data_IF_537812140865
#
_entry.id   IF_537812140865
#
_cell.length_a   1.000
_cell.length_b   1.000
_cell.length_c   1.000
_cell.angle_alpha   90.00
_cell.angle_beta   90.00
_cell.angle_gamma   90.00
#
_symmetry.space_group_name_H-M   'P 1'
#
loop_
_entity.id
_entity.type
_entity.pdbx_description
1 polymer ?
#
# COMPACT_ATOMS: atom_id res chain seq x y z
N UNK A 1 47.49 4.28 -51.97
CA UNK A 1 46.24 4.16 -51.07
C UNK A 1 46.67 2.81 -50.02
N UNK A 2 47.17 3.23 -48.59
CA UNK A 2 47.91 2.20 -47.74
C UNK A 2 46.70 1.76 -46.85
N UNK A 3 45.86 0.82 -46.91
CA UNK A 3 44.56 0.31 -45.89
C UNK A 3 45.92 0.28 -44.77
N UNK A 4 45.79 0.77 -43.87
CA UNK A 4 46.35 0.05 -42.28
C UNK A 4 45.08 -0.85 -41.71
N UNK A 5 45.73 -2.11 -42.18
CA UNK A 5 44.96 -2.58 -41.09
C UNK A 5 45.55 -2.97 -39.95
N UNK A 6 44.03 -2.65 -38.73
CA UNK A 6 44.40 -2.36 -37.28
C UNK A 6 44.42 -3.31 -36.99
N UNK A 7 45.81 -4.45 -36.60
CA UNK A 7 45.94 -5.67 -36.03
C UNK A 7 45.22 -5.47 -34.68
N UNK A 8 44.47 -5.91 -33.97
CA UNK A 8 43.84 -6.12 -33.09
C UNK A 8 44.29 -7.22 -32.08
N UNK A 9 45.90 -7.07 -31.43
CA UNK A 9 46.65 -8.27 -30.82
C UNK A 9 45.19 -8.42 -29.77
N UNK A 10 44.78 -9.81 -29.81
CA UNK A 10 43.66 -10.32 -28.66
C UNK A 10 44.85 -10.94 -28.06
N UNK A 11 45.32 -10.52 -26.67
CA UNK A 11 46.48 -11.62 -25.66
C UNK A 11 45.11 -11.84 -24.80
N UNK A 12 45.55 -13.08 -24.75
CA UNK A 12 44.47 -14.17 -23.57
C UNK A 12 45.16 -14.09 -22.51
N UNK A 13 44.46 -13.70 -21.16
CA UNK A 13 45.35 -13.28 -20.37
C UNK A 13 44.63 -14.27 -19.35
N UNK A 14 45.34 -15.19 -18.22
CA UNK A 14 45.01 -15.11 -17.09
C UNK A 14 43.85 -14.44 -16.09
N UNK A 15 43.13 -14.58 -15.65
CA UNK A 15 41.80 -13.95 -14.45
C UNK A 15 42.56 -12.95 -14.30
N UNK A 16 41.77 -11.65 -14.49
CA UNK A 16 42.54 -10.26 -13.79
C UNK A 16 42.49 -10.18 -11.80
N UNK A 17 43.67 -9.47 -12.16
CA UNK A 17 43.29 -9.15 -10.77
C UNK A 17 42.98 -7.60 -10.72
N UNK A 18 42.55 -7.33 -9.73
CA UNK A 18 41.51 -6.12 -9.91
C UNK A 18 42.16 -5.32 -8.40
N UNK A 19 42.23 -4.00 -8.75
CA UNK A 19 42.57 -3.39 -6.98
C UNK A 19 40.78 -2.71 -6.55
N UNK A 20 40.76 -3.05 -5.95
CA UNK A 20 39.55 -2.49 -4.90
C UNK A 20 39.34 -1.05 -5.47
N UNK A 21 37.91 -0.89 -5.47
CA UNK A 21 37.51 0.52 -6.01
C UNK A 21 37.82 1.52 -7.00
N UNK A 22 39.03 0.10 -8.05
CA UNK A 22 39.50 0.78 -8.86
C UNK A 22 38.95 0.11 -10.50
N UNK A 23 37.81 -0.42 -10.61
CA UNK A 23 37.23 -1.05 -11.50
C UNK A 23 35.66 -1.03 -11.82
N UNK A 24 35.20 -0.84 -12.84
CA UNK A 24 33.73 -0.86 -12.98
C UNK A 24 33.46 -2.44 -13.82
N UNK A 25 32.44 -3.14 -13.06
CA UNK A 25 31.62 -4.05 -13.57
C UNK A 25 30.81 -4.11 -14.23
N UNK A 26 30.30 -4.88 -15.05
CA UNK A 26 28.37 -4.91 -15.52
C UNK A 26 28.46 -5.96 -16.63
N UNK A 27 27.37 -6.11 -17.04
CA UNK A 27 27.54 -7.53 -18.69
C UNK A 27 26.37 -6.64 -19.78
N UNK A 28 27.06 -6.80 -20.76
CA UNK A 28 26.03 -6.82 -22.03
C UNK A 28 26.41 -7.72 -23.21
N UNK A 29 24.60 -7.97 -23.77
CA UNK A 29 25.23 -8.89 -24.38
C UNK A 29 25.35 -10.36 -24.41
N UNK A 30 25.97 -10.84 -24.78
CA UNK A 30 26.88 -12.58 -23.91
C UNK A 30 27.66 -12.49 -22.83
N UNK A 31 28.01 -10.91 -22.86
CA UNK A 31 29.70 -10.76 -22.01
C UNK A 31 29.40 -9.95 -20.84
N UNK A 32 30.46 -10.37 -19.85
CA UNK A 32 30.87 -9.63 -18.64
C UNK A 32 31.94 -9.00 -18.91
N UNK A 33 31.67 -7.63 -18.26
CA UNK A 33 33.03 -6.60 -18.40
C UNK A 33 33.46 -6.23 -17.41
N UNK A 34 34.77 -6.12 -17.40
CA UNK A 34 35.59 -5.36 -16.09
C UNK A 34 36.46 -4.46 -16.61
N UNK A 35 36.33 -3.47 -16.10
CA UNK A 35 37.37 -1.88 -16.47
C UNK A 35 37.83 -1.40 -15.44
N UNK A 36 39.13 -0.91 -15.80
CA UNK A 36 39.79 -0.86 -14.94
C UNK A 36 40.49 0.82 -15.55
N UNK A 37 41.79 1.75 -15.23
CA UNK A 37 42.37 2.66 -15.64
C UNK A 37 42.85 2.94 -16.67
N UNK A 38 43.27 1.51 -17.25
CA UNK A 38 43.86 0.94 -19.10
C UNK A 38 42.99 0.27 -19.82
N UNK A 39 42.52 -0.93 -19.06
CA UNK A 39 41.86 -1.85 -20.11
C UNK A 39 40.60 -2.08 -19.63
N UNK A 40 39.83 -2.80 -20.76
CA UNK A 40 38.53 -3.77 -20.72
C UNK A 40 38.73 -4.98 -20.88
N UNK A 41 38.16 -5.91 -19.75
CA UNK A 41 38.37 -7.45 -19.65
C UNK A 41 36.91 -7.82 -19.86
N UNK A 42 36.98 -8.43 -21.03
CA UNK A 42 36.02 -9.13 -21.87
C UNK A 42 35.46 -10.19 -21.79
N UNK A 43 34.43 -11.45 -21.34
CA UNK A 43 34.76 -12.65 -20.81
C UNK A 43 33.66 -13.03 -21.09
N UNK A 44 33.25 -14.49 -21.58
CA UNK A 44 31.84 -14.76 -21.89
C UNK A 44 31.62 -15.42 -20.28
N UNK A 45 32.33 -16.36 -19.53
CA UNK A 45 32.24 -16.69 -18.14
C UNK A 45 33.45 -17.18 -17.42
N UNK A 46 34.34 -16.67 -17.74
CA UNK A 46 35.39 -16.61 -17.00
C UNK A 46 37.12 -17.21 -17.20
N UNK A 47 36.45 -17.96 -18.54
CA UNK A 47 38.07 -18.42 -18.60
C UNK A 47 38.52 -18.52 -19.46
N UNK A 48 38.22 -17.03 -20.57
CA UNK A 48 38.96 -16.49 -21.52
C UNK A 48 38.86 -15.22 -21.38
N UNK A 49 40.00 -14.36 -21.11
CA UNK A 49 39.82 -12.56 -21.42
C UNK A 49 40.00 -12.03 -22.57
N UNK A 50 39.30 -11.62 -23.49
CA UNK A 50 39.57 -10.23 -24.50
C UNK A 50 40.03 -9.17 -23.77
N UNK A 51 41.14 -8.62 -23.65
CA UNK A 51 41.65 -7.63 -23.17
C UNK A 51 41.83 -6.71 -24.37
N UNK A 52 41.16 -5.42 -23.99
CA UNK A 52 41.44 -4.21 -24.95
C UNK A 52 41.60 -3.16 -24.27
N UNK A 53 42.78 -2.00 -25.19
CA UNK A 53 43.07 -0.74 -24.54
C UNK A 53 41.87 0.03 -24.51
N UNK A 54 42.08 1.02 -23.49
CA UNK A 54 41.19 2.67 -23.78
C UNK A 54 41.55 3.52 -23.15
N UNK A 55 41.42 4.36 -23.56
CA UNK A 55 42.10 6.09 -23.47
C UNK A 55 40.65 6.54 -22.17
N UNK A 56 39.95 5.94 -21.97
CA UNK A 56 39.04 6.89 -21.31
C UNK A 56 39.69 7.12 -19.56
N UNK A 57 39.58 8.14 -19.38
CA UNK A 57 39.89 9.29 -17.92
C UNK A 57 39.01 8.93 -17.58
N UNK A 58 38.44 7.85 -16.30
CA UNK A 58 37.24 8.53 -15.38
C UNK A 58 37.58 8.90 -14.10
N UNK A 59 36.61 9.60 -13.98
CA UNK A 59 37.38 10.38 -12.13
C UNK A 59 37.49 9.63 -11.22
N UNK A 60 36.81 8.49 -11.36
CA UNK A 60 36.29 7.43 -10.09
C UNK A 60 36.25 6.11 -10.65
N UNK A 61 36.02 5.19 -10.34
CA UNK A 61 35.32 3.90 -10.75
C UNK A 61 33.86 3.43 -9.85
N UNK A 62 33.64 4.37 -9.19
CA UNK A 62 32.25 4.04 -8.53
C UNK A 62 31.16 4.11 -9.51
N UNK A 63 31.04 3.34 -10.28
CA UNK A 63 29.48 3.55 -11.28
C UNK A 63 28.56 2.28 -11.30
N UNK A 64 27.29 2.21 -11.22
CA UNK A 64 25.90 1.53 -11.60
C UNK A 64 26.23 2.06 -13.07
N UNK A 65 25.43 0.66 -13.59
CA UNK A 65 25.13 0.45 -15.12
C UNK A 65 23.88 0.05 -15.83
N UNK A 66 23.27 0.77 -16.79
CA UNK A 66 22.11 0.53 -17.37
C UNK A 66 21.95 -0.11 -18.37
N UNK A 67 21.59 -0.84 -19.02
CA UNK A 67 21.39 -1.82 -20.08
C UNK A 67 20.36 -1.14 -21.07
N UNK A 68 20.05 -0.68 -22.51
CA UNK A 68 19.52 -0.23 -23.25
C UNK A 68 19.77 -1.28 -24.78
N UNK A 69 18.85 -1.05 -25.72
CA UNK A 69 19.02 -1.56 -26.64
C UNK A 69 20.41 -1.21 -27.37
N UNK A 70 20.67 0.21 -27.66
CA UNK A 70 20.98 0.61 -28.50
C UNK A 70 23.02 0.55 -27.49
N UNK A 71 22.84 0.91 -26.45
CA UNK A 71 24.16 1.39 -25.77
C UNK A 71 24.06 0.94 -24.11
N UNK A 72 25.04 0.75 -23.30
CA UNK A 72 25.17 0.81 -22.06
C UNK A 72 25.64 1.88 -21.01
N UNK A 73 24.72 2.72 -20.16
CA UNK A 73 24.68 3.59 -19.83
C UNK A 73 25.73 3.17 -18.25
N UNK A 74 27.15 3.88 -18.14
CA UNK A 74 27.82 4.04 -16.83
C UNK A 74 27.10 5.39 -15.70
N UNK A 75 26.73 5.16 -15.16
CA UNK A 75 25.92 6.46 -14.19
C UNK A 75 26.87 6.35 -12.76
N UNK A 76 27.35 7.69 -12.32
CA UNK A 76 28.29 7.62 -11.29
C UNK A 76 27.27 7.44 -10.36
N UNK A 77 28.22 6.48 -8.55
CA UNK A 77 26.85 6.13 -8.14
C UNK A 77 26.92 7.74 -6.89
N UNK A 78 25.52 7.94 -6.72
CA UNK A 78 25.69 9.06 -6.29
C UNK A 78 24.74 10.28 -7.66
N UNK A 79 25.04 10.23 -8.69
CA UNK A 79 24.37 10.87 -9.64
C UNK A 79 25.14 11.56 -10.33
N UNK A 80 25.10 12.26 -11.29
CA UNK A 80 25.76 13.74 -12.06
C UNK A 80 26.36 12.66 -13.19
N UNK A 81 27.72 11.95 -12.79
CA UNK A 81 28.18 11.71 -14.33
C UNK A 81 27.97 10.76 -15.15
N UNK A 82 27.48 10.46 -16.10
CA UNK A 82 27.18 9.64 -17.34
C UNK A 82 27.57 9.59 -18.34
N UNK A 83 28.19 8.30 -18.59
CA UNK A 83 28.87 7.65 -19.79
C UNK A 83 28.37 6.82 -20.43
N UNK A 84 28.04 6.77 -21.88
CA UNK A 84 27.96 5.77 -22.57
C UNK A 84 29.29 4.37 -23.38
N UNK A 85 28.57 3.27 -23.01
CA UNK A 85 29.76 2.07 -23.31
C UNK A 85 28.75 1.50 -24.75
N UNK A 86 29.82 1.73 -26.10
CA UNK A 86 29.47 1.09 -27.07
C UNK A 86 30.55 0.63 -28.31
N UNK A 87 30.88 -0.87 -28.56
CA UNK A 87 31.88 -1.13 -29.27
C UNK A 87 33.30 -0.66 -28.68
N UNK A 88 33.36 -1.03 -27.29
CA UNK A 88 34.37 -0.97 -26.25
C UNK A 88 34.73 0.38 -26.00
N UNK A 89 34.19 1.48 -26.48
CA UNK A 89 35.07 3.24 -26.49
C UNK A 89 33.63 3.20 -25.79
N UNK A 90 34.40 4.27 -24.69
CA UNK A 90 33.46 5.10 -23.48
C UNK A 90 33.61 6.58 -24.14
N UNK A 91 32.05 7.25 -23.60
CA UNK A 91 32.16 8.65 -24.13
C UNK A 91 31.62 9.00 -22.90
N UNK A 92 31.66 10.18 -22.59
CA UNK A 92 31.22 11.05 -21.30
C UNK A 92 29.70 11.47 -21.88
N UNK A 93 28.81 11.88 -22.00
CA UNK A 93 27.60 12.37 -22.36
C UNK A 93 26.94 13.39 -21.63
N UNK A 94 27.40 13.39 -20.30
CA UNK A 94 26.82 14.46 -19.26
C UNK A 94 28.01 15.96 -19.53
N UNK A 95 27.31 17.40 -19.09
CA UNK A 95 28.06 18.30 -19.00
C UNK A 95 27.76 18.60 -17.27
N UNK A 96 27.25 18.24 -16.65
CA UNK A 96 26.92 18.09 -14.86
C UNK A 96 28.29 18.06 -14.18
N UNK A 97 28.14 18.01 -13.10
CA UNK A 97 29.24 17.97 -12.03
C UNK A 97 29.15 16.49 -11.41
N UNK A 98 29.65 15.72 -10.68
CA UNK A 98 29.67 14.55 -9.92
C UNK A 98 28.44 14.91 -8.96
N UNK A 99 27.33 14.50 -8.50
CA UNK A 99 26.77 14.68 -7.65
C UNK A 99 26.68 14.66 -6.04
N UNK A 100 26.86 13.36 -6.05
CA UNK A 100 27.13 12.66 -4.81
C UNK A 100 26.52 12.59 -3.98
N UNK A 101 25.15 12.96 -4.36
CA UNK A 101 23.96 13.04 -3.07
C UNK A 101 22.74 12.14 -3.66
N UNK A 102 22.98 11.33 -4.33
CA UNK A 102 21.93 10.43 -4.76
C UNK A 102 22.82 8.54 -4.45
N UNK A 103 23.19 8.16 -3.78
CA UNK A 103 23.82 6.94 -2.93
C UNK A 103 22.53 5.89 -2.85
N UNK A 104 22.68 4.82 -4.06
CA UNK A 104 22.19 3.94 -3.64
C UNK A 104 20.52 3.66 -4.27
N UNK A 105 20.34 5.44 -5.12
CA UNK A 105 18.91 5.71 -5.68
C UNK A 105 18.61 4.33 -6.60
N UNK A 106 17.63 3.93 -7.02
CA UNK A 106 16.91 3.19 -8.08
C UNK A 106 16.93 3.62 -9.56
N UNK A 107 18.26 3.01 -10.37
CA UNK A 107 17.70 3.62 -11.52
C UNK A 107 17.28 2.88 -12.91
N UNK A 108 16.46 3.26 -13.73
CA UNK A 108 15.87 2.55 -14.40
C UNK A 108 15.70 3.53 -15.70
N UNK A 109 14.78 2.90 -17.06
CA UNK A 109 14.75 3.77 -18.09
C UNK A 109 13.21 3.64 -18.40
N UNK A 110 13.13 4.43 -19.13
CA UNK A 110 11.29 5.05 -19.78
C UNK A 110 11.31 5.92 -20.83
N UNK A 111 11.62 5.83 -21.83
CA UNK A 111 10.99 6.50 -22.90
C UNK A 111 12.83 6.96 -23.39
N UNK A 112 13.69 5.68 -23.64
CA UNK A 112 15.16 6.25 -24.07
C UNK A 112 15.83 6.91 -22.99
N UNK A 113 15.03 7.56 -21.91
CA UNK A 113 16.27 8.53 -21.26
C UNK A 113 16.10 7.82 -19.32
N UNK A 114 17.17 7.53 -18.78
CA UNK A 114 17.86 7.24 -17.76
C UNK A 114 16.87 8.30 -16.28
N UNK A 115 16.62 8.01 -15.80
CA UNK A 115 15.74 7.84 -14.27
C UNK A 115 16.27 7.71 -12.99
N UNK A 116 16.37 8.42 -12.15
CA UNK A 116 16.86 7.58 -10.88
C UNK A 116 16.06 8.20 -9.82
N UNK A 117 15.34 7.12 -9.22
CA UNK A 117 14.32 7.53 -7.78
C UNK A 117 15.01 7.40 -6.27
N UNK A 118 14.86 8.53 -5.79
CA UNK A 118 15.55 8.39 -4.41
C UNK A 118 16.75 8.67 -4.33
N UNK A 119 17.50 8.24 -3.07
CA UNK A 119 18.75 7.97 -2.70
C UNK A 119 18.38 8.77 -1.54
N UNK A 120 20.27 8.14 -1.22
CA UNK A 120 20.57 9.03 -0.17
C UNK A 120 21.75 10.10 0.21
N UNK A 121 22.45 11.37 0.19
CA UNK A 121 23.18 11.96 0.48
C UNK A 121 23.02 13.06 1.63
N UNK A 122 23.85 14.18 1.66
CA UNK A 122 23.76 15.38 2.72
C UNK A 122 22.70 14.51 3.80
N UNK A 123 23.39 13.47 4.91
CA UNK A 123 22.47 12.92 5.87
C UNK A 123 21.27 12.45 5.96
N UNK A 124 20.19 12.75 4.32
CA UNK A 124 19.12 12.51 4.18
C UNK A 124 18.51 11.51 2.98
N UNK A 125 17.61 11.00 3.49
CA UNK A 125 16.69 10.11 2.19
C UNK A 125 15.82 10.98 1.77
N UNK A 126 16.17 10.73 -0.65
CA UNK A 126 14.53 11.53 -0.80
C UNK A 126 13.95 10.78 -1.41
N UNK A 127 12.97 11.18 -2.01
CA UNK A 127 11.69 10.74 -3.08
C UNK A 127 11.69 11.38 -4.10
N UNK A 128 12.66 12.50 -4.14
CA UNK A 128 12.51 12.68 -5.25
C UNK A 128 12.62 11.63 -6.23
N UNK A 129 12.03 12.38 -7.80
CA UNK A 129 12.47 11.63 -9.29
C UNK A 129 13.05 12.27 -10.03
N UNK A 130 14.38 12.49 -10.74
CA UNK A 130 14.97 12.74 -11.01
C UNK A 130 15.50 12.17 -12.85
N UNK A 131 15.89 12.53 -14.07
CA UNK A 131 15.87 11.92 -14.95
C UNK A 131 17.41 12.70 -15.79
N UNK A 132 18.56 11.99 -16.69
CA UNK A 132 19.37 12.62 -17.51
C UNK A 132 18.50 13.15 -18.54
N UNK A 133 18.17 14.37 -19.08
CA UNK A 133 18.01 14.68 -19.93
C UNK A 133 19.11 15.29 -21.27
N UNK A 134 19.26 13.98 -22.27
CA UNK A 134 20.24 13.77 -23.36
C UNK A 134 20.37 14.92 -24.33
N UNK A 135 19.36 15.84 -24.67
CA UNK A 135 19.57 17.00 -25.22
C UNK A 135 20.81 18.09 -24.91
N UNK A 136 20.16 18.29 -23.16
CA UNK A 136 20.86 19.57 -22.69
C UNK A 136 22.23 19.04 -21.59
N UNK A 137 21.89 17.39 -21.56
CA UNK A 137 23.12 16.83 -20.98
C UNK A 137 23.34 17.27 -19.56
N UNK A 138 22.13 17.35 -18.86
CA UNK A 138 21.89 17.72 -17.32
C UNK A 138 20.82 16.59 -16.73
N UNK A 139 21.13 16.90 -15.64
CA UNK A 139 19.85 16.39 -14.58
C UNK A 139 18.40 17.44 -14.38
N UNK A 140 17.39 16.72 -14.33
CA UNK A 140 16.64 17.29 -13.93
C UNK A 140 15.22 16.63 -13.03
N UNK A 141 14.57 17.51 -12.48
CA UNK A 141 13.83 17.08 -11.50
C UNK A 141 12.26 16.76 -12.40
N UNK A 142 11.57 15.31 -11.86
CA UNK A 142 10.50 14.97 -12.66
C UNK A 142 9.65 15.23 -11.47
N UNK A 143 8.75 15.68 -11.87
CA UNK A 143 7.54 16.35 -10.20
C UNK A 143 6.42 15.66 -11.10
N UNK A 144 5.95 15.69 -9.70
CA UNK A 144 4.73 14.83 -9.36
C UNK A 144 3.77 15.87 -8.84
N UNK A 145 2.33 15.63 -8.06
CA UNK A 145 1.43 16.38 -7.63
C UNK A 145 1.64 16.33 -6.36
N UNK A 146 1.69 17.26 -5.66
CA UNK A 146 2.19 17.13 -4.19
C UNK A 146 1.35 16.96 -3.24
N UNK A 147 -0.37 16.95 -3.56
CA UNK A 147 -1.34 16.56 -2.46
C UNK A 147 -1.60 15.71 -2.65
N UNK A 148 -1.07 14.62 -3.53
CA UNK A 148 -1.83 13.17 -3.52
C UNK A 148 -0.28 12.10 -2.50
N UNK A 149 -0.79 11.31 -1.57
CA UNK A 149 -0.20 10.60 -0.94
C UNK A 149 1.09 9.68 -1.73
N UNK A 150 2.63 9.63 -1.32
CA UNK A 150 3.59 9.81 -1.96
C UNK A 150 4.65 8.85 -1.22
N UNK A 151 5.33 8.14 -1.80
CA UNK A 151 6.34 7.09 -0.95
C UNK A 151 7.30 8.23 -0.18
N UNK A 152 7.31 7.70 0.92
CA UNK A 152 8.39 8.11 1.92
C UNK A 152 9.86 8.15 1.31
N UNK A 153 10.72 8.86 2.26
CA UNK A 153 12.08 9.28 1.08
C UNK A 153 12.75 7.68 1.36
N UNK A 154 13.44 7.48 0.90
CA UNK A 154 13.92 5.92 1.01
C UNK A 154 15.30 6.16 -0.46
N UNK A 155 15.81 4.85 -0.16
CA UNK A 155 17.33 4.05 -0.82
C UNK A 155 17.18 2.78 -0.80
N UNK A 156 17.91 2.60 -2.24
CA UNK A 156 18.13 0.78 -2.14
C UNK A 156 16.84 0.88 -2.34
N UNK A 157 15.59 0.88 -2.93
CA UNK A 157 14.33 0.79 -3.46
C UNK A 157 14.43 -0.03 -4.64
N UNK A 158 13.31 -1.00 -4.76
CA UNK A 158 13.45 -1.95 -6.34
C UNK A 158 12.56 -0.50 -6.90
N UNK A 159 12.65 -0.34 -8.28
CA UNK A 159 12.11 0.28 -9.27
C UNK A 159 12.13 -0.41 -10.65
N UNK A 160 10.85 -0.22 -10.59
CA UNK A 160 10.50 -1.55 -11.81
C UNK A 160 9.66 -0.98 -13.63
N UNK A 161 9.82 -0.34 -13.89
CA UNK A 161 8.17 0.39 -15.29
C UNK A 161 7.97 -0.43 -15.80
N UNK A 162 6.75 -0.58 -16.46
CA UNK A 162 6.03 -1.30 -17.06
C UNK A 162 4.45 -0.75 -17.73
N UNK A 163 5.01 -0.28 -19.03
CA UNK A 163 4.39 1.21 -19.76
C UNK A 163 4.60 2.26 -18.83
N UNK A 164 3.48 2.99 -18.34
CA UNK A 164 3.93 4.31 -18.17
C UNK A 164 3.58 3.52 -16.77
N UNK A 165 3.90 2.99 -15.43
CA UNK A 165 3.72 2.76 -14.29
C UNK A 165 5.21 1.98 -13.82
N UNK A 166 5.65 3.10 -13.17
CA UNK A 166 6.42 3.06 -12.22
C UNK A 166 6.33 2.48 -11.01
N UNK A 167 6.59 0.95 -10.83
CA UNK A 167 6.47 0.36 -9.39
C UNK A 167 8.07 0.40 -8.61
N UNK A 168 7.56 1.18 -7.15
CA UNK A 168 8.38 1.46 -6.35
C UNK A 168 8.13 0.25 -5.45
N UNK A 169 9.23 -0.68 -4.75
CA UNK A 169 8.89 -1.22 -3.85
C UNK A 169 10.11 -1.38 -2.88
N UNK A 170 9.64 -1.38 -1.57
CA UNK A 170 10.53 -1.00 -0.22
C UNK A 170 11.34 -0.45 0.11
N UNK A 171 12.69 -0.85 0.09
CA UNK A 171 13.86 0.26 0.61
C UNK A 171 14.30 0.18 1.79
N UNK A 172 15.30 1.65 2.16
CA UNK A 172 15.54 1.77 3.31
C UNK A 172 15.62 3.39 3.38
N UNK A 173 15.51 3.76 4.97
CA UNK A 173 15.37 5.15 5.54
C UNK A 173 16.04 5.18 6.52
N UNK A 174 16.55 6.70 7.05
CA UNK A 174 16.98 7.25 8.02
C UNK A 174 15.64 7.15 9.14
N UNK A 175 16.33 6.29 10.29
CA UNK A 175 15.65 6.82 11.34
C UNK A 175 15.75 6.91 12.91
N UNK A 176 14.98 7.96 13.61
CA UNK A 176 15.72 8.38 14.72
C UNK A 176 14.87 7.98 15.95
N UNK A 177 14.90 7.21 17.16
CA UNK A 177 14.17 7.47 17.85
C UNK A 177 14.19 8.24 18.63
N UNK A 178 13.16 8.89 19.76
CA UNK A 178 13.19 9.32 21.30
C UNK A 178 14.42 9.13 21.75
N UNK A 179 15.64 8.76 21.78
CA UNK A 179 16.59 8.89 22.85
C UNK A 179 17.44 9.24 21.80
N UNK A 180 17.66 9.83 20.05
CA UNK A 180 18.48 10.47 18.94
C UNK A 180 19.06 9.44 19.06
N UNK A 181 19.05 7.96 19.54
CA UNK A 181 19.58 6.53 18.37
C UNK A 181 19.04 6.67 16.98
N UNK A 182 20.43 6.53 16.02
CA UNK A 182 20.29 6.54 14.42
C UNK A 182 20.92 5.24 14.54
N UNK A 183 19.04 4.53 13.22
CA UNK A 183 19.14 3.44 12.74
C UNK A 183 18.77 3.39 11.42
N UNK A 184 18.11 2.66 10.58
CA UNK A 184 17.53 1.99 9.69
C UNK A 184 16.85 1.48 9.52
N UNK A 185 15.33 2.22 8.95
CA UNK A 185 14.04 1.32 8.94
C UNK A 185 14.26 0.52 7.12
N UNK A 186 13.65 -0.73 7.21
CA UNK A 186 13.28 -1.54 6.75
C UNK A 186 11.89 -0.63 6.01
N UNK A 187 11.50 -0.60 4.41
CA UNK A 187 10.21 0.03 4.62
C UNK A 187 9.43 -1.01 3.47
N UNK A 188 8.15 -0.64 3.80
CA UNK A 188 7.43 -2.67 3.63
C UNK A 188 6.27 -2.27 2.62
N UNK A 189 6.31 -0.55 2.18
CA UNK A 189 4.95 -0.37 1.47
C UNK A 189 5.23 -0.61 -0.22
N UNK A 190 4.23 -0.54 -1.21
CA UNK A 190 4.38 -1.12 -2.81
C UNK A 190 3.62 0.13 -3.30
N UNK A 191 4.29 0.91 -3.84
CA UNK A 191 3.55 2.41 -4.77
C UNK A 191 3.42 2.32 -5.83
N UNK A 192 3.19 2.86 -6.99
CA UNK A 192 3.10 2.95 -8.24
C UNK A 192 2.99 4.56 -8.51
N UNK A 193 4.20 5.00 -9.38
CA UNK A 193 3.52 6.63 -10.32
C UNK A 193 3.41 5.82 -11.46
N UNK A 194 2.21 6.85 -12.07
CA UNK A 194 1.97 6.69 -13.36
C UNK A 194 2.48 7.92 -13.77
N UNK A 195 3.78 7.79 -14.77
CA UNK A 195 4.65 9.19 -15.31
C UNK A 195 3.78 9.53 -16.63
N UNK A 196 2.83 9.09 -17.07
CA UNK A 196 1.88 10.07 -17.86
C UNK A 196 1.10 10.96 -17.21
N UNK A 197 0.31 10.57 -15.97
CA UNK A 197 -0.67 11.17 -14.97
C UNK A 197 0.64 12.14 -13.80
N UNK A 198 1.35 11.71 -13.77
CA UNK A 198 2.45 11.91 -12.65
C UNK A 198 1.58 11.87 -11.06
N UNK A 199 0.80 10.79 -11.69
CA UNK A 199 0.03 10.63 -10.03
C UNK A 199 0.69 8.72 -9.15
N UNK A 200 0.54 9.32 -8.15
CA UNK A 200 1.22 8.09 -6.98
C UNK A 200 -0.06 7.81 -6.80
N UNK A 201 -0.09 6.33 -6.66
CA UNK A 201 -1.03 5.57 -5.62
C UNK A 201 -0.17 4.44 -5.06
N UNK A 202 -0.73 4.05 -3.52
CA UNK A 202 -0.39 3.09 -3.12
C UNK A 202 -1.12 1.83 -3.39
N UNK A 203 -0.52 0.61 -3.30
CA UNK A 203 -0.96 -0.60 -3.70
C UNK A 203 -1.32 -1.47 -2.48
N UNK A 204 -0.45 -1.08 -1.56
CA UNK A 204 -0.30 -2.23 -0.20
C UNK A 204 0.72 -2.64 0.45
N UNK A 205 0.91 -2.94 1.49
CA UNK A 205 1.85 -3.47 2.56
C UNK A 205 2.38 -4.96 2.57
N UNK A 206 3.64 -5.21 2.36
CA UNK A 206 4.39 -6.30 2.29
C UNK A 206 4.65 -6.90 3.51
N UNK A 207 4.95 -8.18 3.60
CA UNK A 207 5.72 -8.96 4.86
C UNK A 207 6.94 -9.49 4.84
N UNK A 208 7.73 -8.10 4.02
CA UNK A 208 9.01 -8.64 4.13
C UNK A 208 10.13 -8.87 4.57
N UNK A 209 9.72 -8.19 6.18
CA UNK A 209 10.04 -8.29 7.21
C UNK A 209 10.40 -9.70 8.20
N UNK A 210 9.27 -10.19 7.94
CA UNK A 210 8.77 -11.78 8.28
C UNK A 210 9.80 -13.15 7.50
N UNK A 211 10.36 -12.42 6.69
CA UNK A 211 10.99 -13.33 5.27
C UNK A 211 12.72 -13.23 5.31
N UNK A 212 13.05 -12.16 5.63
CA UNK A 212 14.65 -11.85 5.73
C UNK A 212 15.06 -11.72 7.54
N UNK A 213 16.12 -11.43 7.49
CA UNK A 213 16.40 -11.59 8.85
C UNK A 213 16.64 -10.06 9.81
N UNK A 214 16.00 -10.44 10.95
CA UNK A 214 15.56 -8.97 11.58
C UNK A 214 16.98 -7.73 11.95
N UNK A 215 17.91 -7.93 11.83
CA UNK A 215 18.85 -7.45 11.88
C UNK A 215 19.45 -7.01 10.76
N UNK A 216 18.89 -6.57 9.46
CA UNK A 216 19.72 -6.06 8.57
C UNK A 216 20.38 -5.13 8.09
N UNK A 217 22.35 -5.60 7.56
CA UNK A 217 23.28 -4.55 7.65
C UNK A 217 23.39 -4.14 6.40
N UNK A 218 22.84 -2.96 5.70
CA UNK A 218 22.43 -2.34 4.93
C UNK A 218 23.60 -2.86 3.74
N UNK A 219 25.07 -2.69 4.36
CA UNK A 219 25.88 -3.07 3.50
C UNK A 219 26.25 -4.02 2.91
N UNK A 220 25.67 -5.04 3.56
CA UNK A 220 25.26 -6.63 3.02
C UNK A 220 24.24 -6.59 2.11
N UNK A 221 23.49 -5.65 1.82
CA UNK A 221 22.31 -5.73 0.88
C UNK A 221 22.93 -5.22 -0.43
N UNK A 222 22.42 -6.59 -1.29
CA UNK A 222 22.49 -5.86 -2.36
C UNK A 222 20.94 -6.53 -3.63
N UNK A 223 20.79 -5.11 -4.32
CA UNK A 223 20.04 -5.34 -5.19
C UNK A 223 20.51 -5.69 -6.63
N UNK A 224 20.05 -7.06 -7.43
CA UNK A 224 20.84 -7.37 -8.51
C UNK A 224 19.75 -7.38 -9.35
N UNK A 225 19.47 -6.80 -11.01
CA UNK A 225 18.82 -7.32 -12.26
C UNK A 225 18.88 -8.61 -12.35
N UNK A 226 17.88 -9.06 -12.58
CA UNK A 226 17.40 -10.53 -12.36
C UNK A 226 16.53 -10.91 -13.51
N UNK A 227 16.65 -11.42 -14.93
CA UNK A 227 15.66 -11.81 -16.23
C UNK A 227 14.45 -10.79 -16.00
N UNK A 228 14.43 -9.62 -15.88
CA UNK A 228 13.48 -8.42 -15.95
C UNK A 228 12.89 -8.06 -14.85
N UNK A 229 13.61 -8.77 -13.42
CA UNK A 229 13.04 -8.52 -12.30
C UNK A 229 14.00 -7.95 -11.32
N UNK A 230 14.21 -8.49 -10.58
CA UNK A 230 15.46 -7.72 -8.81
C UNK A 230 15.31 -9.23 -8.57
N UNK A 231 16.58 -9.18 -8.12
CA UNK A 231 16.99 -10.47 -6.78
C UNK A 231 17.73 -9.23 -5.38
N UNK A 232 16.80 -9.00 -4.50
CA UNK A 232 17.03 -8.71 -3.07
C UNK A 232 18.29 -9.99 -2.30
N UNK A 233 19.71 -9.51 -2.10
CA UNK A 233 20.48 -10.80 -1.44
C UNK A 233 20.70 -9.89 -0.15
N UNK A 234 20.45 -10.50 0.80
CA UNK A 234 21.06 -10.24 1.88
C UNK A 234 22.23 -11.15 3.03
N UNK A 235 22.39 -10.92 4.04
CA UNK A 235 23.47 -12.07 4.33
C UNK A 235 23.13 -13.25 4.83
N UNK A 236 21.98 -13.70 4.90
CA UNK A 236 21.12 -14.98 4.75
C UNK A 236 19.97 -14.90 4.38
N UNK A 237 19.61 -14.87 3.12
CA UNK A 237 18.69 -14.96 2.13
C UNK A 237 18.85 -14.05 0.80
N UNK A 238 17.78 -14.86 -0.04
CA UNK A 238 17.98 -14.51 -1.36
C UNK A 238 16.77 -14.56 -1.92
N UNK A 239 16.08 -13.36 -2.27
CA UNK A 239 14.36 -12.83 -2.81
C UNK A 239 14.60 -12.56 -4.13
N UNK A 240 13.63 -13.53 -4.99
CA UNK A 240 13.60 -12.75 -6.40
C UNK A 240 11.90 -12.19 -6.85
N UNK A 241 12.33 -10.55 -6.67
CA UNK A 241 11.18 -9.94 -6.49
C UNK A 241 10.17 -10.00 -7.92
N UNK A 242 8.93 -9.96 -7.56
CA UNK A 242 7.87 -9.63 -9.02
C UNK A 242 6.78 -9.21 -8.90
N UNK A 243 7.27 -7.85 -9.31
CA UNK A 243 6.46 -6.56 -8.37
C UNK A 243 5.51 -6.53 -9.27
N UNK A 244 5.41 -6.83 -10.81
CA UNK A 244 4.32 -7.05 -11.58
C UNK A 244 3.54 -8.23 -11.43
N UNK A 245 3.75 -9.46 -10.59
CA UNK A 245 2.71 -10.40 -10.56
C UNK A 245 2.34 -10.79 -9.45
N UNK A 246 2.69 -9.59 -8.42
CA UNK A 246 2.80 -9.73 -7.04
C UNK A 246 3.09 -10.71 -6.00
N UNK A 247 4.65 -10.91 -6.40
CA UNK A 247 5.33 -12.25 -5.87
C UNK A 247 6.71 -11.78 -5.23
N UNK A 248 6.78 -12.73 -4.00
CA UNK A 248 8.30 -12.78 -3.39
C UNK A 248 8.71 -14.41 -3.95
N UNK A 249 10.05 -14.82 -4.47
CA UNK A 249 10.39 -15.92 -4.50
C UNK A 249 11.99 -15.75 -3.44
N UNK A 250 11.46 -16.89 -2.61
CA UNK A 250 12.77 -17.17 -1.54
C UNK A 250 13.51 -18.15 -2.07
N UNK A 251 14.92 -18.36 -2.17
CA UNK A 251 15.73 -19.18 -2.59
C UNK A 251 16.15 -19.59 -1.35
N UNK A 252 15.50 -20.90 -0.58
CA UNK A 252 15.92 -22.11 0.38
C UNK A 252 17.37 -22.46 -0.05
N UNK A 253 18.61 -22.10 0.89
CA UNK A 253 19.33 -22.61 0.47
C UNK A 253 20.24 -21.91 -0.57
N UNK A 254 20.09 -20.92 -1.21
CA UNK A 254 21.35 -20.47 -1.73
C UNK A 254 22.96 -19.98 -0.96
N UNK A 255 24.15 -20.38 -1.55
CA UNK A 255 25.21 -20.13 -1.53
C UNK A 255 25.86 -18.48 -1.35
N UNK A 256 25.53 -18.33 0.26
CA UNK A 256 25.96 -17.19 0.98
C UNK A 256 27.23 -16.73 0.77
N UNK A 257 28.33 -17.92 1.16
CA UNK A 257 29.67 -17.71 0.88
C UNK A 257 30.19 -17.42 0.09
N UNK A 258 29.23 -17.52 -1.37
CA UNK A 258 29.69 -16.67 -2.59
C UNK A 258 29.23 -15.29 -2.88
N UNK A 259 28.75 -14.50 -1.60
CA UNK A 259 28.33 -13.20 -1.50
C UNK A 259 28.76 -12.61 -0.40
N UNK A 260 29.70 -13.27 0.59
CA UNK A 260 30.36 -12.30 1.66
C UNK A 260 31.36 -11.68 1.09
N UNK A 261 31.91 -10.57 1.23
CA UNK A 261 32.66 -9.22 0.68
C UNK A 261 32.77 -9.89 -0.98
N UNK A 262 31.46 -10.02 -1.50
CA UNK A 262 31.37 -9.81 -2.57
C UNK A 262 31.37 -7.93 -3.14
N UNK A 263 31.91 -7.27 -3.70
CA UNK A 263 32.01 -6.03 -4.17
C UNK A 263 31.51 -5.57 -5.14
N UNK A 264 30.78 -6.68 -5.65
CA UNK A 264 30.11 -7.07 -6.80
C UNK A 264 29.05 -7.72 -7.24
N UNK A 265 27.92 -7.95 -7.37
CA UNK A 265 27.21 -9.06 -8.42
C UNK A 265 26.77 -8.64 -9.05
N UNK A 266 26.94 -9.69 -10.59
CA UNK A 266 26.10 -9.22 -11.69
C UNK A 266 25.65 -10.71 -12.71
N UNK A 267 24.32 -10.81 -13.02
CA UNK A 267 23.47 -11.62 -13.48
C UNK A 267 23.69 -11.25 -15.24
N UNK A 268 24.07 -11.92 -15.71
CA UNK A 268 23.72 -12.08 -17.66
C UNK A 268 22.92 -12.92 -17.58
N UNK A 269 21.78 -12.43 -18.24
CA UNK A 269 20.53 -13.61 -18.76
C UNK A 269 20.89 -14.37 -19.96
N UNK A 270 22.06 -13.99 -20.87
CA UNK A 270 22.12 -14.65 -21.89
C UNK A 270 23.49 -15.67 -22.08
N UNK A 271 23.81 -15.70 -21.07
CA UNK A 271 24.66 -16.96 -20.70
C UNK A 271 24.45 -17.85 -19.42
N UNK A 272 23.00 -17.19 -18.91
CA UNK A 272 22.49 -17.69 -17.48
C UNK A 272 23.67 -17.83 -16.34
N UNK A 273 24.27 -16.91 -16.51
CA UNK A 273 25.54 -16.58 -15.21
C UNK A 273 25.60 -15.95 -14.14
N UNK A 274 26.19 -16.08 -13.36
CA UNK A 274 26.70 -14.77 -12.40
C UNK A 274 28.14 -14.57 -12.72
N UNK A 275 28.52 -13.37 -12.11
CA UNK A 275 30.18 -13.11 -11.69
C UNK A 275 29.72 -12.33 -10.96
N UNK A 276 30.67 -12.70 -9.97
CA UNK A 276 30.72 -11.97 -8.31
C UNK A 276 32.33 -11.85 -8.10
N UNK A 277 32.70 -10.26 -7.63
CA UNK A 277 33.80 -9.65 -7.90
C UNK A 277 33.88 -9.75 -6.33
N UNK A 278 35.43 -10.33 -5.34
CA UNK A 278 35.60 -10.46 -3.83
C UNK A 278 36.53 -10.37 -3.98
N UNK A 279 36.93 -10.01 -2.27
CA UNK A 279 38.21 -9.86 -2.27
C UNK A 279 39.28 -10.63 -2.03
N UNK A 280 40.41 -11.31 -2.68
CA UNK A 280 41.66 -12.18 -1.75
C UNK A 280 42.21 -11.41 -1.05
N UNK A 281 41.94 -12.04 0.24
CA UNK A 281 42.40 -11.53 1.16
C UNK A 281 43.80 -11.99 1.59
N UNK A 282 44.43 -13.10 0.56
CA UNK A 282 45.99 -13.09 0.86
C UNK A 282 47.05 -11.82 0.01
N UNK A 283 46.11 -11.16 -0.96
CA UNK A 283 47.12 -9.80 -1.44
C UNK A 283 46.00 -8.61 -1.91
N UNK A 284 45.03 -8.41 -0.65
CA UNK A 284 43.78 -7.24 -1.25
C UNK A 284 43.45 -7.00 -1.98
N UNK A 285 43.97 -7.59 -3.44
CA UNK A 285 43.44 -7.91 -4.88
C UNK A 285 41.71 -8.68 -5.25
N UNK A 286 41.01 -8.10 -5.79
CA UNK A 286 39.95 -8.25 -5.93
C UNK A 286 40.01 -9.30 -7.33
N UNK A 287 39.02 -10.51 -7.53
CA UNK A 287 39.12 -11.63 -8.58
C UNK A 287 38.17 -12.05 -8.92
N UNK A 288 37.32 -12.10 -10.53
CA UNK A 288 36.23 -12.21 -10.79
C UNK A 288 36.07 -13.90 -10.92
N UNK A 289 34.83 -14.48 -9.73
CA UNK A 289 34.53 -16.32 -9.73
C UNK A 289 33.16 -15.81 -10.73
N UNK A 290 33.31 -17.13 -11.80
CA UNK A 290 32.25 -17.33 -12.41
C UNK A 290 31.13 -18.60 -11.83
N UNK A 291 29.79 -18.25 -11.55
CA UNK A 291 28.65 -19.16 -11.25
C UNK A 291 27.57 -19.62 -12.46
N UNK A 292 27.14 -20.50 -12.40
CA UNK A 292 26.38 -21.07 -13.57
C UNK A 292 24.90 -20.62 -12.08
N UNK A 293 23.29 -20.27 -12.63
CA UNK A 293 22.31 -20.31 -12.17
C UNK A 293 22.25 -21.35 -11.09
N UNK A 294 22.32 -22.62 -11.31
CA UNK A 294 22.14 -23.27 -10.26
C UNK A 294 23.02 -23.88 -9.40
N UNK A 295 24.24 -23.41 -9.13
CA UNK A 295 25.06 -23.23 -7.98
C UNK A 295 25.11 -22.10 -7.12
N UNK A 296 24.59 -20.43 -7.86
CA UNK A 296 24.51 -19.38 -6.78
C UNK A 296 22.92 -19.42 -6.26
N UNK A 297 21.48 -20.72 -7.19
CA UNK A 297 20.56 -19.98 -6.61
C UNK A 297 20.07 -21.74 -6.50
N UNK A 298 19.24 -21.84 -5.68
CA UNK A 298 18.93 -23.22 -5.15
C UNK A 298 17.37 -23.59 -6.30
N UNK A 299 17.27 -24.19 -6.48
CA UNK A 299 15.79 -25.03 -7.28
C UNK A 299 14.63 -24.61 -5.99
N UNK A 300 15.33 -25.48 -4.64
CA UNK A 300 14.36 -25.39 -3.52
C UNK A 300 13.62 -23.71 -3.19
N UNK A 301 12.27 -23.49 -3.36
CA UNK A 301 11.84 -22.17 -3.78
C UNK A 301 10.61 -22.11 -3.19
N UNK A 302 10.47 -21.02 -1.97
CA UNK A 302 9.09 -20.84 -1.26
C UNK A 302 8.78 -19.23 -2.45
N UNK A 303 7.39 -19.07 -2.05
CA UNK A 303 6.52 -18.28 -2.84
C UNK A 303 5.71 -17.88 -2.03
N UNK A 304 5.78 -15.98 -1.70
CA UNK A 304 4.96 -15.54 -0.92
C UNK A 304 4.08 -14.68 -1.59
N UNK A 305 3.05 -13.64 -1.66
CA UNK A 305 2.70 -12.75 -2.21
C UNK A 305 3.46 -11.16 -1.52
N UNK A 306 3.82 -10.35 -2.95
CA UNK A 306 4.80 -9.67 -2.63
C UNK A 306 3.94 -8.11 -1.71
N UNK A 307 2.45 -8.01 -1.64
CA UNK A 307 1.66 -7.16 -0.85
C UNK A 307 0.55 -7.27 -1.20
N UNK A 308 -0.18 -6.91 0.22
CA UNK A 308 -1.71 -7.20 0.52
C UNK A 308 -2.66 -6.20 -0.15
N UNK A 309 -3.01 -6.48 -0.69
CA UNK A 309 -3.87 -5.27 -1.25
C UNK A 309 -5.23 -3.98 -0.55
N UNK A 310 -5.00 -2.63 -0.45
CA UNK A 310 -5.60 -2.21 0.13
C UNK A 310 -7.21 -2.27 0.13
N UNK A 311 -8.02 -3.23 0.35
CA UNK A 311 -9.12 -3.71 -0.55
C UNK A 311 -10.43 -2.52 -0.32
N UNK A 312 -10.27 -1.51 -0.45
CA UNK A 312 -11.40 -0.38 -0.12
C UNK A 312 -12.95 -1.39 -0.29
N UNK A 313 -12.88 -1.63 -1.37
CA UNK A 313 -14.29 -2.37 -1.85
C UNK A 313 -14.67 -2.86 -0.11
N UNK A 314 -13.83 -3.92 0.41
CA UNK A 314 -14.35 -4.49 1.79
C UNK A 314 -14.41 -3.83 2.50
N UNK A 315 -14.16 -1.96 2.80
CA UNK A 315 -14.89 -1.70 4.09
C UNK A 315 -15.88 -1.32 4.10
N UNK A 316 -16.22 -0.77 3.03
CA UNK A 316 -17.53 -0.26 2.00
C UNK A 316 -18.80 -1.43 1.98
N UNK A 317 -18.01 -3.06 2.00
CA UNK A 317 -19.03 -4.13 2.00
C UNK A 317 -19.52 -4.28 3.56
N UNK A 318 -18.46 -3.72 4.28
CA UNK A 318 -18.86 -3.74 5.76
C UNK A 318 -19.70 -2.42 6.22
N UNK A 319 -19.29 -1.35 5.72
CA UNK A 319 -20.51 -0.13 6.38
C UNK A 319 -21.46 -0.20 5.64
N UNK A 320 -21.99 -0.96 3.93
CA UNK A 320 -22.79 -1.35 3.73
C UNK A 320 -23.94 -2.19 4.48
N UNK A 321 -22.78 -3.47 4.97
CA UNK A 321 -24.00 -4.46 5.76
C UNK A 321 -23.79 -4.26 7.31
N UNK A 322 -23.46 -2.34 8.03
CA UNK A 322 -23.80 -2.10 9.41
C UNK A 322 -25.10 -1.63 9.29
N UNK A 323 -25.27 -0.69 7.85
CA UNK A 323 -26.07 0.30 7.41
C UNK A 323 -27.21 -0.23 7.25
N UNK A 324 -26.77 -1.77 6.71
CA UNK A 324 -27.83 -2.79 6.31
C UNK A 324 -28.95 -3.48 8.22
N UNK A 325 -28.04 -3.57 8.85
CA UNK A 325 -28.30 -3.89 10.19
C UNK A 325 -29.33 -3.01 10.99
N UNK A 326 -28.39 -1.77 10.70
CA UNK A 326 -29.23 -0.39 11.50
C UNK A 326 -30.82 -0.55 10.86
N UNK A 327 -31.37 -0.42 9.55
CA UNK A 327 -32.44 -0.20 8.94
C UNK A 327 -33.38 -1.61 9.51
N UNK A 328 -32.61 -2.92 9.29
CA UNK A 328 -33.29 -4.10 9.98
C UNK A 328 -33.78 -3.73 11.82
N UNK A 329 -32.68 -3.77 12.25
CA UNK A 329 -33.33 -3.24 13.72
C UNK A 329 -34.41 -2.27 13.68
N UNK A 330 -34.41 -1.11 13.13
CA UNK A 330 -35.37 -0.13 12.65
C UNK A 330 -36.52 -0.87 12.13
N UNK A 331 -36.44 -1.71 11.67
CA UNK A 331 -38.01 -2.54 10.95
C UNK A 331 -38.75 -3.07 12.11
N UNK A 332 -37.58 -3.65 12.73
CA UNK A 332 -38.14 -4.71 13.27
C UNK A 332 -38.47 -4.05 14.72
N UNK A 333 -38.44 -2.90 15.31
CA UNK A 333 -38.52 -2.33 16.34
C UNK A 333 -40.28 -1.27 16.10
N UNK A 334 -40.68 -2.84 17.01
CA UNK A 334 -42.22 -2.82 16.92
C UNK A 334 -43.13 -1.40 18.00
N UNK A 335 -43.34 -0.93 17.02
CA UNK A 335 -44.04 0.37 17.34
C UNK A 335 -45.07 0.60 18.73
N UNK A 336 -44.73 0.96 19.82
CA UNK A 336 -45.93 0.51 21.24
C UNK A 336 -47.13 1.17 20.57
N UNK A 337 -47.99 0.36 20.94
CA UNK A 337 -49.28 0.47 20.71
C UNK A 337 -50.21 1.35 21.73
N UNK A 338 -51.18 1.99 21.51
CA UNK A 338 -51.59 3.13 22.59
C UNK A 338 -51.98 2.41 23.58
N UNK A 339 -51.88 1.80 23.96
CA UNK A 339 -52.77 0.67 25.22
C UNK A 339 -51.55 0.34 26.11
N UNK A 340 -50.31 0.12 25.33
CA UNK A 340 -49.06 -0.53 25.92
C UNK A 340 -48.54 0.53 26.96
N UNK A 341 -48.06 2.15 25.84
CA UNK A 341 -48.00 3.55 26.88
C UNK A 341 -48.75 3.48 28.01
N UNK A 342 -50.41 3.10 27.96
CA UNK A 342 -50.95 3.80 29.06
C UNK A 342 -50.94 2.57 29.71
N UNK A 343 -50.23 1.31 30.10
CA UNK A 343 -49.84 0.22 31.25
C UNK A 343 -49.22 0.51 31.56
N UNK A 344 -47.88 1.38 30.65
CA UNK A 344 -46.83 1.69 31.54
C UNK A 344 -46.77 2.55 31.97
N UNK A 345 -47.88 3.46 31.80
CA UNK A 345 -47.59 4.87 32.98
C UNK A 345 -49.28 4.93 33.56
N UNK A 346 -49.79 3.56 34.24
CA UNK A 346 -51.23 3.65 34.45
C UNK A 346 -51.31 3.97 36.28
N UNK A 347 -50.22 4.00 37.01
CA UNK A 347 -50.24 4.46 37.98
C UNK A 347 -50.30 5.85 38.31
N UNK A 348 -49.50 6.65 37.60
CA UNK A 348 -49.62 8.20 37.63
C UNK A 348 -50.67 8.82 36.45
N UNK A 349 -51.73 7.72 35.72
CA UNK A 349 -52.48 8.23 34.91
C UNK A 349 -53.97 8.17 36.41
N UNK A 350 -53.37 7.15 37.16
CA UNK A 350 -54.57 6.62 38.14
C UNK A 350 -54.40 8.01 39.42
N UNK A 351 -53.66 8.40 39.66
CA UNK A 351 -53.33 9.25 40.91
C UNK A 351 -54.28 10.68 40.33
N UNK A 352 -54.40 10.82 38.95
CA UNK A 352 -55.39 12.18 38.61
C UNK A 352 -56.51 12.35 38.11
N UNK A 353 -56.67 10.62 38.22
CA UNK A 353 -58.40 10.61 37.82
C UNK A 353 -59.41 10.21 39.05
N UNK A 354 -60.48 10.67 39.00
CA UNK A 354 -61.54 10.07 40.10
C UNK A 354 -62.04 8.48 40.04
N UNK A 355 -63.06 8.22 40.97
CA UNK A 355 -62.88 6.66 40.96
C UNK A 355 -63.96 6.51 40.03
N UNK A 356 -64.86 6.64 38.95
CA UNK A 356 -65.04 6.45 38.09
C UNK A 356 -64.72 6.90 36.67
N UNK A 357 -63.84 7.42 36.57
CA UNK A 357 -62.83 7.94 35.35
C UNK A 357 -61.83 6.32 35.68
N UNK A 358 -61.25 6.21 36.59
CA UNK A 358 -60.38 5.06 36.93
C UNK A 358 -61.52 3.97 36.06
N UNK A 359 -62.46 3.60 36.95
CA UNK A 359 -63.23 2.35 36.70
C UNK A 359 -63.84 2.14 34.90
N UNK A 360 -64.06 3.47 34.15
CA UNK A 360 -64.46 3.78 32.72
C UNK A 360 -63.06 3.65 31.86
N UNK A 361 -61.77 3.94 32.69
CA UNK A 361 -60.55 3.70 31.94
C UNK A 361 -60.05 1.86 32.14
N UNK A 362 -60.71 1.13 33.20
CA UNK A 362 -60.35 -0.02 33.35
C UNK A 362 -61.30 -0.86 32.13
N UNK A 363 -62.53 -0.29 32.38
CA UNK A 363 -63.47 -1.27 31.17
C UNK A 363 -62.63 -1.05 30.01
N UNK A 364 -62.62 0.02 29.77
CA UNK A 364 -61.93 0.41 28.41
C UNK A 364 -60.38 -0.43 27.63
N UNK A 365 -59.63 -0.57 28.74
CA UNK A 365 -58.22 -1.44 28.68
C UNK A 365 -58.86 -2.65 28.62
N UNK A 366 -59.72 -3.56 29.13
CA UNK A 366 -60.31 -4.69 29.44
C UNK A 366 -60.76 -5.03 27.40
N UNK A 367 -61.53 -4.17 26.82
CA UNK A 367 -62.11 -4.64 26.06
C UNK A 367 -61.32 -4.74 24.73
N UNK A 368 -61.14 -5.38 24.01
CA UNK A 368 -60.00 -5.91 22.58
C UNK A 368 -60.67 -5.67 21.15
N UNK A 369 -60.16 -3.89 21.42
CA UNK A 369 -61.03 -3.06 20.54
C UNK A 369 -62.02 -2.84 20.26
N UNK A 370 -63.41 -3.17 20.83
CA UNK A 370 -64.76 -3.45 20.64
C UNK A 370 -65.16 -1.97 20.98
N UNK A 371 -64.88 -1.47 21.79
CA UNK A 371 -65.03 0.27 22.55
C UNK A 371 -66.66 -0.20 23.96
N UNK A 372 -66.70 0.47 24.39
CA UNK A 372 -67.99 0.34 24.94
C UNK A 372 -68.86 1.03 24.51
N UNK A 373 -70.34 0.83 24.65
CA UNK A 373 -71.33 1.54 24.41
C UNK A 373 -71.64 2.86 25.24
N UNK A 374 -72.22 3.72 25.12
CA UNK A 374 -72.11 4.94 26.11
C UNK A 374 -73.42 4.71 27.16
N UNK A 375 -74.49 3.98 26.41
CA UNK A 375 -75.85 3.55 27.65
C UNK A 375 -74.52 2.92 28.61
N UNK A 376 -74.45 1.44 28.57
CA UNK A 376 -73.74 1.31 29.77
C UNK A 376 -72.36 1.49 30.60
N UNK A 377 -72.17 3.05 29.76
CA UNK A 377 -71.29 3.36 30.88
C UNK A 377 -72.00 4.37 31.68
N UNK A 378 -73.04 5.12 30.96
CA UNK A 378 -73.84 5.67 31.88
C UNK A 378 -73.99 4.99 33.39
N UNK A 379 -74.60 3.53 33.40
CA UNK A 379 -74.51 2.91 34.43
C UNK A 379 -73.78 2.84 35.56
N UNK A 380 -72.60 3.97 35.49
CA UNK A 380 -71.40 3.87 36.81
C UNK A 380 -71.86 5.39 37.20
N UNK A 381 -72.71 5.90 37.20
CA UNK A 381 -72.88 7.05 37.55
C UNK A 381 -74.31 6.79 38.38
N UNK A 382 -74.41 7.54 39.60
CA UNK A 382 -75.71 7.12 40.81
C UNK A 382 -77.16 7.45 39.82
N UNK A 383 -77.86 5.79 40.40
CA UNK A 383 -79.61 5.67 39.64
C UNK A 383 -80.16 6.74 39.83
N UNK A 384 -80.43 8.13 40.35
CA UNK A 384 -80.96 8.94 40.76
C UNK A 384 -80.58 9.77 40.09
N UNK A 385 -79.80 9.93 39.57
CA UNK A 385 -79.47 11.23 38.25
C UNK A 385 -80.51 11.19 36.77
N UNK A 386 -81.01 11.91 36.45
CA UNK A 386 -81.29 12.34 34.88
C UNK A 386 -80.19 11.95 33.86
N UNK A 387 -80.73 10.91 32.63
CA UNK A 387 -80.05 10.80 31.25
C UNK A 387 -79.12 11.71 30.92
N UNK A 388 -79.95 12.81 31.00
CA UNK A 388 -79.07 14.26 30.55
C UNK A 388 -77.78 14.67 31.66
N UNK A 389 -78.02 14.31 32.86
CA UNK A 389 -76.93 14.90 33.73
C UNK A 389 -75.77 14.09 33.61
N UNK A 390 -76.25 12.63 33.26
CA UNK A 390 -75.83 11.24 33.29
C UNK A 390 -74.29 11.51 31.93
N UNK A 391 -75.48 11.80 30.88
CA UNK A 391 -74.74 12.35 29.47
C UNK A 391 -73.30 13.66 29.82
N UNK A 392 -74.06 14.50 30.76
CA UNK A 392 -73.08 16.04 30.72
C UNK A 392 -72.13 15.19 31.96
N UNK A 393 -72.34 14.40 32.77
CA UNK A 393 -70.92 13.97 33.32
C UNK A 393 -70.00 12.97 32.90
N UNK A 394 -70.48 12.38 31.95
CA UNK A 394 -69.71 11.37 31.48
C UNK A 394 -68.87 12.31 30.14
N UNK A 395 -69.53 13.13 29.82
CA UNK A 395 -68.09 14.20 28.65
C UNK A 395 -67.19 14.93 29.06
N UNK A 396 -67.57 15.49 30.69
CA UNK A 396 -66.88 16.08 31.49
C UNK A 396 -65.67 15.12 31.73
N UNK A 397 -65.90 13.95 32.12
CA UNK A 397 -65.00 12.66 32.67
C UNK A 397 -63.69 12.23 31.22
N UNK A 398 -64.38 12.15 30.22
CA UNK A 398 -64.21 12.07 28.86
C UNK A 398 -62.93 13.30 28.68
N UNK A 399 -63.12 14.03 28.69
CA UNK A 399 -62.36 15.01 28.36
C UNK A 399 -61.04 15.17 29.37
N UNK A 400 -61.61 14.95 30.92
CA UNK A 400 -60.64 14.97 31.79
C UNK A 400 -59.74 14.18 31.52
N UNK A 401 -60.44 12.86 31.50
CA UNK A 401 -59.47 11.30 31.14
C UNK A 401 -58.20 11.80 29.69
N UNK A 402 -59.05 12.39 28.35
CA UNK A 402 -58.10 12.62 27.57
C UNK A 402 -56.95 13.38 28.04
N UNK A 403 -57.24 14.50 28.75
CA UNK A 403 -56.17 14.95 29.16
C UNK A 403 -55.17 14.77 29.48
N UNK A 404 -55.56 14.01 30.73
CA UNK A 404 -54.29 13.36 31.45
C UNK A 404 -53.57 12.02 30.76
N UNK A 405 -54.07 11.43 30.67
CA UNK A 405 -53.79 10.23 29.48
C UNK A 405 -52.83 11.04 28.30
N UNK A 406 -53.36 12.13 27.90
CA UNK A 406 -52.76 12.24 26.43
C UNK A 406 -51.46 13.04 27.03
N UNK A 407 -51.26 13.82 28.27
CA UNK A 407 -50.36 14.54 29.05
C UNK A 407 -48.96 13.07 29.33
N UNK A 408 -49.76 11.84 30.38
CA UNK A 408 -49.04 10.92 30.76
C UNK A 408 -48.06 10.23 29.38
N UNK A 409 -48.96 10.09 28.27
CA UNK A 409 -48.17 9.13 27.17
C UNK A 409 -47.64 9.79 26.03
N UNK A 410 -47.46 11.43 26.45
CA UNK A 410 -47.15 12.46 25.16
C UNK A 410 -47.71 12.31 23.86
N UNK A 411 -49.28 12.16 23.58
CA UNK A 411 -49.69 12.36 22.76
C UNK A 411 -50.16 14.05 22.49
N UNK A 412 -50.28 14.09 20.73
CA UNK A 412 -51.14 15.30 20.86
C UNK A 412 -52.41 15.26 19.98
N UNK A 413 -52.56 13.85 20.55
CA UNK A 413 -54.61 13.90 19.24
C UNK A 413 -55.23 12.81 20.94
N UNK A 414 -56.28 13.18 20.96
CA UNK A 414 -57.36 12.39 21.97
C UNK A 414 -57.47 11.05 22.06
N UNK A 415 -57.00 10.75 22.91
CA UNK A 415 -56.83 9.08 23.08
C UNK A 415 -58.21 7.87 22.88
N UNK A 416 -58.84 8.67 23.90
CA UNK A 416 -60.53 8.08 23.40
C UNK A 416 -61.25 9.16 22.82
N UNK A 417 -61.65 7.85 22.08
CA UNK A 417 -62.69 8.87 20.60
C UNK A 417 -64.07 7.97 20.91
N UNK A 418 -64.80 9.13 20.39
CA UNK A 418 -66.51 8.82 20.71
C UNK A 418 -66.89 8.56 18.89
N UNK A 419 -66.95 7.19 18.99
CA UNK A 419 -67.65 6.59 17.31
C UNK A 419 -69.30 6.26 17.43
N UNK A 420 -69.78 6.81 16.26
CA UNK A 420 -71.36 5.94 15.78
C UNK A 420 -70.77 4.72 15.74
N UNK A 421 -72.13 3.73 16.79
CA UNK A 421 -72.33 2.33 16.41
C UNK A 421 -72.14 2.09 15.07
N UNK A 422 -71.32 0.81 14.76
CA UNK A 422 -72.27 -0.05 13.14
C UNK A 422 -73.33 -0.48 13.07
N UNK A 423 -74.01 -0.45 14.54
CA UNK A 423 -75.35 -1.63 14.23
C UNK A 423 -76.17 -0.70 14.60
N UNK A 424 -76.26 0.68 15.18
CA UNK A 424 -77.56 1.44 15.38
C UNK A 424 -76.29 2.71 15.43
N UNK A 425 -76.92 3.57 14.66
CA UNK A 425 -76.07 4.99 14.18
C UNK A 425 -76.79 5.70 15.83
N UNK A 426 -77.82 5.66 16.46
CA UNK A 426 -78.32 6.22 17.36
C UNK A 426 -77.86 5.49 18.98
N UNK A 427 -76.49 4.62 18.75
CA UNK A 427 -75.54 4.53 19.64
C UNK A 427 -74.32 5.00 19.55
N UNK A 428 -73.54 5.53 20.57
CA UNK A 428 -72.34 5.92 20.54
C UNK A 428 -71.38 4.93 21.23
N UNK A 429 -70.02 4.56 20.52
CA UNK A 429 -69.08 3.63 21.41
C UNK A 429 -67.97 4.75 21.96
N UNK A 430 -67.21 4.24 22.17
CA UNK A 430 -66.26 4.88 23.55
C UNK A 430 -64.80 3.72 23.25
N UNK A 431 -64.00 4.05 22.66
CA UNK A 431 -62.96 3.26 22.28
C UNK A 431 -61.20 3.79 22.61
N UNK A 432 -60.64 3.27 23.09
CA UNK A 432 -59.20 3.67 22.74
C UNK A 432 -58.41 3.50 21.98
N UNK A 433 -57.92 4.21 20.58
CA UNK A 433 -57.60 4.53 19.31
C UNK A 433 -55.65 3.50 19.43
#
# INVERSE_FOLDING_TARGET
MFKIATLLLINLVSIPELISDQYIAFQKGDYFYLVDSEKIYKTKNGQNFEVIKHNTTFPHFNFDYLNTNKKTYLISKGIGLVFSFENHTFKRLDRSFDHRNKYQSSLFEYQEKVYSFGGYGLFNNTNNLIYFDNDVKEWYEFNYFSDENHPEPRRLAIASVKDSSLYIFGGFRKNTDGQLKVSTKLLQDVWTLDLNSHSWQYLGETNISEIVEPNLILSFVKIVPYNGKYLIITQQNCLLIDIENNKIQKFEGFNSELVWGASSITYNPASNQFMVVSNNHINGKEKPVFFAKKEFLTNNVKTYDLFTATNSLFNFLIFGGLILLILVCFILRKTEDTKDKILKNIDAIREELNENENYILDELLKTKNKGLENPYILNFYEPTMSYESKSKKLRSSLKNMNKVISKNIGSKKEVIVKENSKHDKRIRIIKII
#
